data_IF_709001470323
#
_entry.id   IF_709001470323
#
_cell.length_a   1.000
_cell.length_b   1.000
_cell.length_c   1.000
_cell.angle_alpha   90.00
_cell.angle_beta   90.00
_cell.angle_gamma   90.00
#
_symmetry.space_group_name_H-M   'P 1'
#
loop_
_entity.id
_entity.type
_entity.pdbx_description
1 polymer ?
#
# COMPACT_ATOMS: atom_id res chain seq x y z
N UNK A 1 10.41 -18.06 -12.99
CA UNK A 1 9.46 -16.94 -13.02
C UNK A 1 10.25 -15.94 -11.73
N UNK A 2 10.43 -16.48 -10.67
CA UNK A 2 10.86 -15.68 -9.29
C UNK A 2 12.18 -14.49 -9.95
N UNK A 3 13.07 -15.89 -10.45
CA UNK A 3 14.13 -14.83 -10.72
C UNK A 3 14.06 -13.80 -11.80
N UNK A 4 13.17 -14.17 -12.99
CA UNK A 4 13.13 -13.10 -14.09
C UNK A 4 12.89 -11.72 -13.45
N UNK A 5 11.77 -11.79 -12.10
CA UNK A 5 10.95 -10.55 -11.90
C UNK A 5 12.26 -10.11 -10.67
N UNK A 6 13.03 -10.70 -9.76
CA UNK A 6 13.52 -10.16 -9.43
C UNK A 6 14.75 -9.18 -9.72
N UNK A 7 14.93 -9.49 -11.00
CA UNK A 7 15.87 -9.03 -11.91
C UNK A 7 14.89 -7.30 -12.07
N UNK A 8 13.63 -6.99 -12.20
CA UNK A 8 13.03 -5.97 -12.03
C UNK A 8 13.09 -5.28 -10.78
N UNK A 9 13.40 -5.62 -9.98
CA UNK A 9 13.66 -5.19 -8.13
C UNK A 9 14.98 -4.70 -7.92
N UNK A 10 15.85 -4.29 -8.81
CA UNK A 10 17.06 -2.90 -8.73
C UNK A 10 16.54 -2.19 -7.96
N UNK A 11 17.45 -2.01 -7.08
CA UNK A 11 17.81 -0.65 -6.45
C UNK A 11 18.19 0.34 -6.67
N UNK A 12 17.36 0.71 -7.68
CA UNK A 12 17.80 2.27 -8.20
C UNK A 12 17.76 3.22 -7.60
N UNK A 13 16.93 3.49 -6.52
CA UNK A 13 15.76 3.93 -5.85
C UNK A 13 17.40 4.29 -4.97
N UNK A 14 17.72 5.65 -4.70
CA UNK A 14 18.96 6.34 -3.76
C UNK A 14 18.20 5.84 -2.14
N UNK A 15 19.42 5.28 -1.41
CA UNK A 15 19.10 4.79 0.21
C UNK A 15 18.34 6.17 0.68
N UNK A 16 19.16 6.88 0.13
CA UNK A 16 18.51 8.44 1.09
C UNK A 16 16.82 8.82 0.99
N UNK A 17 16.44 8.21 -0.09
CA UNK A 17 14.56 7.79 -0.24
C UNK A 17 13.96 6.85 0.72
N UNK A 18 14.48 6.47 1.33
CA UNK A 18 14.20 5.45 2.21
C UNK A 18 14.17 6.58 3.84
N UNK A 19 15.60 7.07 4.07
CA UNK A 19 15.75 8.02 5.28
C UNK A 19 15.15 9.42 5.29
N UNK A 20 14.47 9.82 4.03
CA UNK A 20 13.76 10.55 3.65
C UNK A 20 12.49 11.50 4.48
N UNK A 21 12.08 12.27 5.23
CA UNK A 21 10.72 12.69 6.17
C UNK A 21 9.73 13.26 4.76
N UNK A 22 8.78 12.44 4.50
CA UNK A 22 8.08 12.53 3.96
C UNK A 22 6.88 13.53 4.48
N UNK A 23 6.38 15.12 4.34
CA UNK A 23 5.78 15.59 5.31
C UNK A 23 4.14 15.90 4.10
N UNK A 24 3.29 14.96 5.00
CA UNK A 24 1.74 15.10 4.35
C UNK A 24 1.00 15.83 5.38
N UNK A 25 -0.47 16.61 4.51
CA UNK A 25 -1.19 17.09 5.45
C UNK A 25 -2.52 16.76 4.90
N UNK A 26 -3.85 16.81 6.15
CA UNK A 26 -5.00 16.43 5.71
C UNK A 26 -5.35 17.26 4.44
N UNK A 27 -5.40 18.40 4.16
CA UNK A 27 -6.02 19.49 2.88
C UNK A 27 -5.07 19.03 1.85
N UNK A 28 -4.35 18.50 1.67
CA UNK A 28 -3.73 18.12 0.37
C UNK A 28 -3.62 16.62 -0.18
N UNK A 29 -2.67 16.12 0.74
CA UNK A 29 -2.65 14.25 0.75
C UNK A 29 -3.72 14.03 1.05
N UNK A 30 -4.21 14.22 2.40
CA UNK A 30 -6.19 13.93 2.76
C UNK A 30 -6.86 13.88 2.19
N UNK A 31 -7.10 14.62 0.91
CA UNK A 31 -8.03 15.07 0.19
C UNK A 31 -9.15 14.13 -0.39
N UNK A 32 -8.29 13.32 -1.46
CA UNK A 32 -9.00 12.18 -2.48
C UNK A 32 -9.30 11.24 -1.25
N UNK A 33 -10.50 10.56 -2.06
CA UNK A 33 -10.40 9.01 -1.41
C UNK A 33 -9.76 8.36 -1.32
N UNK A 34 -9.36 7.08 -0.48
CA UNK A 34 -8.24 6.57 -0.33
C UNK A 34 -8.57 5.01 0.26
N UNK A 35 -8.19 4.22 -0.55
CA UNK A 35 -8.20 2.84 -0.43
C UNK A 35 -6.68 2.15 -0.20
N UNK A 36 -6.66 1.49 0.77
CA UNK A 36 -5.75 0.58 1.44
C UNK A 36 -5.64 -0.94 0.83
N UNK A 37 -5.18 -1.43 0.33
CA UNK A 37 -5.12 -2.87 0.11
C UNK A 37 -3.68 -3.39 1.07
N UNK A 38 -4.58 -4.06 2.03
CA UNK A 38 -3.64 -4.79 3.09
C UNK A 38 -3.25 -6.39 2.71
N UNK A 39 -2.40 -6.65 2.86
CA UNK A 39 -1.68 -7.85 2.18
C UNK A 39 -1.73 -9.03 3.94
N UNK A 40 -2.22 -9.96 4.15
CA UNK A 40 -2.05 -10.67 5.12
C UNK A 40 -0.99 -11.25 5.12
N UNK A 41 -0.21 -11.48 4.19
CA UNK A 41 0.55 -12.82 3.79
C UNK A 41 1.89 -12.04 3.49
N UNK A 42 1.59 -10.51 4.21
CA UNK A 42 3.05 -9.96 3.93
C UNK A 42 4.35 -10.19 4.80
N UNK A 43 5.49 -10.51 4.07
CA UNK A 43 6.84 -10.57 5.26
C UNK A 43 7.85 -9.43 5.20
N UNK A 44 7.64 -8.65 4.24
CA UNK A 44 8.06 -7.50 3.92
C UNK A 44 7.64 -6.27 5.11
N UNK A 45 6.41 -6.37 5.03
CA UNK A 45 5.62 -5.28 5.84
C UNK A 45 4.76 -5.80 6.88
N UNK A 46 5.07 -6.28 8.00
CA UNK A 46 4.05 -7.29 8.71
C UNK A 46 3.11 -6.55 8.55
N UNK A 47 1.70 -7.17 9.06
CA UNK A 47 0.14 -6.95 9.25
C UNK A 47 -0.22 -5.53 10.55
N UNK A 48 1.26 -6.11 11.18
CA UNK A 48 0.92 -5.02 12.51
C UNK A 48 1.28 -3.49 12.01
N UNK A 49 2.38 -3.33 11.42
CA UNK A 49 2.80 -2.55 10.51
C UNK A 49 2.19 -1.63 9.81
N UNK A 50 1.16 -2.80 8.98
CA UNK A 50 0.16 -1.87 8.16
C UNK A 50 -0.76 -1.24 8.43
N UNK A 51 -1.53 -1.97 9.67
CA UNK A 51 -2.46 -1.24 10.60
C UNK A 51 -1.83 -0.20 11.46
N UNK A 52 -0.78 -0.45 11.81
CA UNK A 52 -0.76 0.96 12.27
C UNK A 52 0.10 2.34 11.33
N UNK A 53 0.28 1.89 9.41
CA UNK A 53 0.12 3.35 9.31
C UNK A 53 -1.37 3.60 8.51
N UNK A 54 -2.62 2.91 8.76
CA UNK A 54 -3.86 3.06 8.50
C UNK A 54 -4.18 3.80 9.48
N UNK A 55 -4.24 3.61 10.59
CA UNK A 55 -4.20 4.25 12.18
C UNK A 55 -3.92 5.84 12.03
N UNK A 56 -2.47 5.97 12.00
CA UNK A 56 -1.77 7.14 11.99
C UNK A 56 -2.20 7.65 10.94
N UNK A 57 -2.55 7.29 9.43
CA UNK A 57 -3.68 7.96 8.29
C UNK A 57 -4.68 8.36 8.78
N UNK A 58 -5.63 7.64 8.84
CA UNK A 58 -6.96 7.80 9.74
C UNK A 58 -7.50 8.95 10.49
N UNK A 59 -5.99 8.86 11.60
CA UNK A 59 -6.06 10.05 12.55
C UNK A 59 -5.66 11.10 12.49
N UNK A 60 -4.78 11.04 10.89
CA UNK A 60 -4.35 12.76 10.71
C UNK A 60 -5.64 12.89 9.18
N UNK A 61 -6.68 12.33 8.80
CA UNK A 61 -7.72 12.28 7.92
C UNK A 61 -8.76 11.84 8.29
N UNK A 62 -9.47 12.56 9.64
CA UNK A 62 -10.67 11.31 10.57
C UNK A 62 -11.85 11.58 9.52
N UNK A 63 -12.01 12.80 8.72
CA UNK A 63 -13.23 13.08 7.50
C UNK A 63 -12.70 12.30 6.23
N UNK A 64 -11.96 11.37 5.94
CA UNK A 64 -11.60 10.94 5.15
C UNK A 64 -10.84 9.56 5.48
N UNK A 65 -11.28 8.59 6.14
CA UNK A 65 -10.64 7.78 6.73
C UNK A 65 -10.60 6.63 5.35
N UNK A 66 -9.00 5.73 5.38
CA UNK A 66 -8.71 4.46 4.30
C UNK A 66 -10.23 3.87 4.36
N UNK A 67 -10.80 3.48 2.90
CA UNK A 67 -11.41 2.12 2.76
C UNK A 67 -10.67 1.10 2.57
N UNK A 68 -10.49 -0.09 3.88
CA UNK A 68 -9.54 -1.14 3.68
C UNK A 68 -10.35 -2.17 3.24
N UNK A 69 -9.22 -2.84 2.17
CA UNK A 69 -9.33 -3.94 1.81
C UNK A 69 -8.26 -4.78 2.00
N UNK A 70 -9.08 -6.29 2.58
CA UNK A 70 -7.49 -7.47 2.74
C UNK A 70 -7.11 -8.64 1.77
N UNK A 71 -6.42 -8.63 1.25
CA UNK A 71 -6.28 -9.65 0.58
C UNK A 71 -4.98 -10.73 1.12
N UNK A 72 -5.27 -12.27 0.51
CA UNK A 72 -4.38 -13.20 1.04
C UNK A 72 -3.18 -13.27 0.22
N UNK A 73 -2.27 -12.11 0.20
CA UNK A 73 -1.09 -12.32 -0.88
C UNK A 73 -0.07 -11.26 0.14
N UNK A 74 1.38 -11.95 -0.77
CA UNK A 74 2.47 -11.39 -0.41
C UNK A 74 2.57 -9.68 -0.79
N UNK A 75 3.96 -9.41 -0.27
CA UNK A 75 4.16 -7.96 -0.61
C UNK A 75 3.86 -7.15 -1.69
N UNK A 76 4.21 -8.26 -2.69
CA UNK A 76 3.96 -7.90 -4.20
C UNK A 76 2.75 -8.61 -4.59
N UNK A 77 1.27 -8.11 -4.20
CA UNK A 77 0.00 -8.55 -5.28
C UNK A 77 -0.31 -8.46 -6.09
N UNK A 78 0.55 -7.91 -7.31
CA UNK A 78 0.54 -7.96 -8.54
C UNK A 78 1.31 -8.45 -9.39
N UNK A 79 2.72 -9.23 -8.54
CA UNK A 79 3.22 -10.08 -9.06
C UNK A 79 2.19 -11.90 -8.47
N UNK A 80 2.19 -11.80 -7.11
CA UNK A 80 1.56 -12.87 -6.10
C UNK A 80 -0.08 -13.12 -6.38
N UNK A 81 -0.74 -12.12 -6.85
CA UNK A 81 -2.05 -12.29 -6.94
C UNK A 81 -2.74 -11.37 -7.72
N UNK A 82 -2.53 -11.20 -8.96
CA UNK A 82 -2.50 -10.09 -10.11
C UNK A 82 -4.04 -9.99 -10.20
N UNK A 83 -4.50 -11.22 -10.68
CA UNK A 83 -6.13 -10.74 -10.73
C UNK A 83 -7.16 -10.46 -9.93
N UNK A 84 -7.00 -10.84 -8.95
CA UNK A 84 -7.31 -10.39 -7.70
C UNK A 84 -6.94 -9.24 -7.35
N UNK A 85 -5.78 -8.64 -6.98
CA UNK A 85 -5.52 -7.16 -7.09
C UNK A 85 -6.36 -6.27 -8.21
N UNK A 86 -5.93 -6.63 -9.67
CA UNK A 86 -6.94 -6.37 -10.34
C UNK A 86 -8.33 -5.88 -10.02
N UNK A 87 -9.21 -6.92 -9.77
CA UNK A 87 -10.62 -6.93 -9.23
C UNK A 87 -10.78 -5.61 -8.09
N UNK A 88 -9.85 -5.75 -7.08
CA UNK A 88 -10.03 -4.76 -6.07
C UNK A 88 -9.72 -3.00 -6.30
N UNK A 89 -8.81 -3.06 -7.44
CA UNK A 89 -8.51 -2.05 -7.63
C UNK A 89 -10.19 -1.23 -8.28
N UNK A 90 -10.43 -2.13 -9.26
CA UNK A 90 -11.47 -1.61 -10.31
C UNK A 90 -13.13 -1.71 -9.08
N UNK A 91 -13.17 -2.54 -8.31
CA UNK A 91 -14.33 -2.19 -6.99
C UNK A 91 -13.71 -0.71 -6.06
N UNK A 92 -12.81 -0.42 -6.31
CA UNK A 92 -11.78 0.79 -5.16
C UNK A 92 -11.98 2.03 -6.34
N UNK A 93 -12.04 1.82 -7.33
CA UNK A 93 -12.48 2.89 -8.40
C UNK A 93 -13.45 3.04 -8.44
N UNK A 94 -14.62 2.49 -8.43
CA UNK A 94 -16.10 2.22 -8.61
C UNK A 94 -16.73 3.00 -7.52
N UNK A 95 -16.00 2.89 -5.91
CA UNK A 95 -16.34 3.13 -4.75
C UNK A 95 -16.50 5.17 -4.24
#
# INVERSE_FOLDING_TARGET
QFAAVANLLTPDEPAAVFGGKATVTAARWGRLPRTYIRCSDDQAIPIAAQDQFIAEANALTPRNRYAVRTLKASHSPFLSMPAQLAKLIEEAASS
#
